data_IF_580062947731
#
_entry.id   IF_580062947731
#
_cell.length_a   1.000
_cell.length_b   1.000
_cell.length_c   1.000
_cell.angle_alpha   90.00
_cell.angle_beta   90.00
_cell.angle_gamma   90.00
#
_symmetry.space_group_name_H-M   'P 1'
#
loop_
_entity.id
_entity.type
_entity.pdbx_description
1 polymer ?
#
# COMPACT_ATOMS: atom_id res chain seq x y z
N UNK A 1 20.57 -5.94 5.50
CA UNK A 1 19.02 -6.27 4.54
C UNK A 1 18.38 -5.16 4.16
N UNK A 2 18.32 -4.01 3.34
CA UNK A 2 17.30 -2.73 2.96
C UNK A 2 15.94 -3.62 3.29
N UNK A 3 15.47 -3.49 4.24
CA UNK A 3 13.80 -3.59 4.54
C UNK A 3 13.08 -3.17 2.96
N UNK A 4 13.81 -2.13 2.39
CA UNK A 4 12.84 -1.71 1.18
C UNK A 4 12.83 -3.04 -0.10
N UNK A 5 13.59 -3.52 -0.57
CA UNK A 5 14.00 -4.32 -1.40
C UNK A 5 13.91 -5.88 -1.19
N UNK A 6 13.59 -6.87 -2.04
CA UNK A 6 13.44 -8.14 -1.96
C UNK A 6 14.21 -8.61 -2.50
N UNK A 7 14.95 -10.40 -2.23
CA UNK A 7 15.94 -10.48 -2.93
C UNK A 7 16.42 -10.38 -4.06
N UNK A 8 14.95 -10.38 -4.69
CA UNK A 8 15.42 -10.55 -6.76
C UNK A 8 15.35 -9.11 -6.74
N UNK A 9 15.33 -8.03 -5.86
CA UNK A 9 15.06 -6.39 -6.63
C UNK A 9 16.43 -6.06 -6.19
N UNK A 10 17.58 -6.79 -5.90
CA UNK A 10 18.81 -6.43 -5.49
C UNK A 10 19.37 -6.23 -6.87
N UNK A 11 19.85 -6.52 -7.69
CA UNK A 11 19.98 -5.66 -9.14
C UNK A 11 19.29 -4.02 -9.29
N UNK A 12 18.12 -3.88 -8.73
CA UNK A 12 18.09 -3.25 -9.21
C UNK A 12 18.47 -2.10 -8.23
N UNK A 13 18.24 -2.15 -7.06
CA UNK A 13 18.76 -1.48 -5.72
C UNK A 13 19.84 -0.86 -5.62
N UNK A 14 21.08 -1.83 -5.91
CA UNK A 14 22.22 -1.39 -6.99
C UNK A 14 22.15 -0.77 -7.62
N UNK A 15 21.62 -0.36 -8.67
CA UNK A 15 21.39 0.94 -9.94
C UNK A 15 21.12 1.91 -9.13
N UNK A 16 20.14 1.92 -8.34
CA UNK A 16 19.52 3.01 -7.57
C UNK A 16 20.34 3.54 -7.04
N UNK A 17 20.75 2.76 -5.89
CA UNK A 17 22.16 3.37 -5.10
C UNK A 17 23.60 4.13 -5.64
N UNK A 18 23.47 3.32 -7.44
CA UNK A 18 24.44 4.23 -8.03
C UNK A 18 24.19 5.20 -8.97
N UNK A 19 23.13 5.25 -8.97
CA UNK A 19 22.33 6.37 -9.70
C UNK A 19 22.28 7.40 -8.16
N UNK A 20 21.89 7.41 -7.07
CA UNK A 20 21.64 8.32 -6.16
C UNK A 20 23.73 9.12 -5.78
N UNK A 21 24.10 7.93 -5.66
CA UNK A 21 25.89 8.39 -5.31
C UNK A 21 26.41 9.40 -6.68
N UNK A 22 25.67 9.21 -8.05
CA UNK A 22 26.33 9.79 -8.93
C UNK A 22 25.67 11.59 -9.21
N UNK A 23 24.47 11.32 -8.46
CA UNK A 23 23.17 12.86 -7.87
C UNK A 23 24.22 13.44 -6.94
N UNK A 24 24.57 13.27 -6.10
CA UNK A 24 25.70 13.84 -5.00
C UNK A 24 27.26 14.04 -5.04
N UNK A 25 27.70 13.75 -6.34
CA UNK A 25 29.10 14.15 -6.76
C UNK A 25 29.11 15.01 -7.72
N UNK A 26 28.01 15.52 -8.04
CA UNK A 26 27.94 16.20 -9.65
C UNK A 26 27.79 18.21 -9.50
N UNK A 27 29.17 18.40 -8.82
CA UNK A 27 29.66 20.09 -8.76
C UNK A 27 30.65 20.39 -9.62
N UNK A 28 31.22 19.32 -10.08
CA UNK A 28 32.78 19.62 -11.31
C UNK A 28 32.62 19.55 -12.33
N UNK A 29 31.60 18.55 -13.10
CA UNK A 29 31.49 17.82 -14.17
C UNK A 29 29.96 17.48 -15.04
N UNK A 30 29.41 18.41 -14.79
CA UNK A 30 27.56 18.36 -14.94
C UNK A 30 27.08 17.84 -16.22
N UNK A 31 28.18 17.43 -17.15
CA UNK A 31 27.35 16.99 -18.94
C UNK A 31 27.42 15.72 -18.95
N UNK A 32 28.61 15.15 -18.29
CA UNK A 32 29.24 14.36 -18.45
C UNK A 32 28.34 12.91 -17.45
N UNK A 33 27.89 13.17 -16.35
CA UNK A 33 27.60 12.67 -15.26
C UNK A 33 26.18 12.57 -15.71
N UNK A 34 25.30 13.56 -16.37
CA UNK A 34 23.56 14.11 -16.46
C UNK A 34 23.34 12.53 -17.52
N UNK A 35 24.81 12.38 -18.23
CA UNK A 35 23.68 11.50 -19.63
C UNK A 35 24.40 10.09 -19.01
N UNK A 36 25.12 9.61 -18.42
CA UNK A 36 25.42 8.53 -17.22
C UNK A 36 24.21 8.47 -16.38
N UNK A 37 23.79 9.43 -15.37
CA UNK A 37 22.20 9.23 -15.02
C UNK A 37 21.16 8.46 -16.16
N UNK A 38 21.29 9.38 -17.33
CA UNK A 38 19.55 9.21 -18.00
C UNK A 38 20.15 7.52 -18.47
N UNK A 39 21.72 7.17 -18.53
CA UNK A 39 21.32 5.86 -18.92
C UNK A 39 21.68 4.58 -17.99
N UNK A 40 21.79 4.90 -16.77
CA UNK A 40 21.98 3.89 -15.50
C UNK A 40 20.21 3.89 -15.41
N UNK A 41 19.60 5.08 -15.19
CA UNK A 41 17.79 5.24 -15.43
C UNK A 41 17.02 4.10 -16.52
N UNK A 42 17.41 4.24 -17.71
CA UNK A 42 16.89 3.28 -18.63
C UNK A 42 17.54 1.69 -18.04
N UNK A 43 18.77 1.94 -17.91
CA UNK A 43 18.82 0.25 -17.91
C UNK A 43 17.78 -0.14 -16.29
N UNK A 44 17.89 0.69 -15.89
CA UNK A 44 16.91 0.25 -13.95
C UNK A 44 15.35 0.38 -14.78
N UNK A 45 14.99 1.00 -15.07
CA UNK A 45 13.83 0.70 -16.50
C UNK A 45 13.65 -0.52 -16.73
N UNK A 46 14.38 -0.90 -17.51
CA UNK A 46 14.38 -2.06 -18.68
C UNK A 46 14.61 -3.74 -17.67
N UNK A 47 15.58 -2.92 -16.65
CA UNK A 47 15.67 -4.46 -15.89
C UNK A 47 14.72 -4.57 -14.81
N UNK A 48 13.82 -3.67 -14.42
CA UNK A 48 12.83 -3.50 -13.41
C UNK A 48 11.42 -4.31 -14.50
N UNK A 49 11.21 -3.78 -15.91
CA UNK A 49 10.64 -4.67 -16.02
C UNK A 49 10.33 -6.41 -16.55
N UNK A 50 11.92 -6.91 -17.01
CA UNK A 50 12.50 -7.91 -17.05
C UNK A 50 12.37 -8.54 -15.83
N UNK A 51 12.60 -8.52 -14.75
CA UNK A 51 12.64 -9.17 -13.73
C UNK A 51 11.19 -9.16 -12.87
N UNK A 52 10.30 -7.80 -13.52
CA UNK A 52 9.00 -8.25 -12.92
C UNK A 52 7.90 -9.25 -14.10
N UNK A 53 8.64 -9.31 -15.38
CA UNK A 53 8.08 -9.70 -16.20
C UNK A 53 8.44 -11.23 -15.99
N UNK A 54 9.10 -11.65 -15.13
CA UNK A 54 9.50 -13.67 -15.27
C UNK A 54 9.25 -13.91 -13.57
N UNK A 55 8.51 -13.26 -12.99
CA UNK A 55 8.53 -13.76 -11.38
C UNK A 55 7.67 -14.95 -11.30
N UNK A 56 8.55 -15.47 -10.55
CA UNK A 56 7.96 -16.86 -9.73
C UNK A 56 7.01 -16.92 -8.65
N UNK A 57 6.15 -17.95 -8.71
CA UNK A 57 4.75 -18.08 -7.99
C UNK A 57 5.47 -17.49 -6.42
N UNK A 58 6.70 -17.36 -5.93
CA UNK A 58 7.14 -17.69 -4.56
C UNK A 58 7.58 -16.04 -4.45
N UNK A 59 7.97 -15.31 -5.78
CA UNK A 59 8.05 -13.93 -5.42
C UNK A 59 6.99 -13.12 -5.46
N UNK A 60 5.84 -13.68 -5.99
CA UNK A 60 4.77 -13.03 -5.88
C UNK A 60 4.28 -12.68 -4.68
N UNK A 61 4.05 -13.91 -4.30
CA UNK A 61 3.98 -14.06 -2.67
C UNK A 61 4.69 -13.02 -1.55
N UNK A 62 5.78 -12.90 -1.97
CA UNK A 62 7.03 -12.00 -1.29
C UNK A 62 6.38 -10.82 -1.71
N UNK A 63 6.23 -10.08 -2.98
CA UNK A 63 6.05 -9.03 -2.90
C UNK A 63 4.23 -8.28 -2.56
N UNK A 64 3.67 -9.65 -2.29
CA UNK A 64 2.10 -9.83 -1.79
C UNK A 64 2.26 -9.16 -0.36
N UNK A 65 3.56 -10.01 0.18
CA UNK A 65 3.64 -9.78 1.77
C UNK A 65 4.96 -8.19 1.51
N UNK A 66 5.01 -7.70 0.99
CA UNK A 66 6.03 -6.11 1.20
C UNK A 66 5.76 -5.44 2.10
N UNK A 67 7.09 -5.36 3.08
CA UNK A 67 6.70 -4.31 3.93
C UNK A 67 6.10 -2.68 3.75
N UNK A 68 6.80 -2.41 2.62
CA UNK A 68 6.37 -0.92 2.07
C UNK A 68 4.67 -1.43 0.72
N UNK A 69 3.68 -2.54 0.79
CA UNK A 69 3.09 -2.74 -0.20
C UNK A 69 1.65 -1.83 0.60
N UNK A 70 0.98 -0.69 -0.52
CA UNK A 70 0.26 -0.05 0.43
C UNK A 70 -1.09 -0.73 0.85
N UNK A 71 -1.63 -0.17 2.25
CA UNK A 71 -2.57 -0.71 2.77
C UNK A 71 -3.94 -0.17 2.16
N UNK A 72 -5.06 -0.24 2.82
CA UNK A 72 -6.39 0.51 2.65
C UNK A 72 -6.57 1.37 2.85
N UNK A 73 -5.94 2.16 4.30
CA UNK A 73 -5.96 3.75 4.61
C UNK A 73 -5.04 4.55 3.47
N UNK A 74 -4.06 3.70 2.70
CA UNK A 74 -3.19 4.46 1.74
C UNK A 74 -4.24 4.70 0.41
N UNK A 75 -5.20 3.83 0.13
CA UNK A 75 -5.77 3.67 -0.86
C UNK A 75 -7.02 4.82 -1.13
N UNK A 76 -7.22 4.80 0.39
CA UNK A 76 -8.59 5.57 0.84
C UNK A 76 -8.04 7.22 0.83
N UNK A 77 -6.99 7.63 1.06
CA UNK A 77 -6.68 8.83 0.68
C UNK A 77 -6.09 9.50 -0.28
N UNK A 78 -5.75 8.34 -1.37
CA UNK A 78 -5.36 8.52 -2.78
C UNK A 78 -6.39 8.58 -3.74
N UNK A 79 -7.67 7.75 -3.57
CA UNK A 79 -8.60 7.88 -4.72
C UNK A 79 -10.13 8.07 -3.57
N UNK A 80 -10.42 8.84 -2.41
CA UNK A 80 -11.61 9.40 -2.20
C UNK A 80 -11.90 10.65 -1.39
N UNK A 81 -12.86 11.29 -1.66
CA UNK A 81 -12.86 12.61 -0.84
C UNK A 81 -13.89 11.95 0.57
N UNK A 82 -13.73 13.38 1.48
CA UNK A 82 -14.66 13.71 2.81
C UNK A 82 -14.87 11.53 3.24
N UNK A 83 -13.64 10.89 3.59
CA UNK A 83 -13.84 9.91 3.99
C UNK A 83 -14.10 10.10 5.85
N UNK A 84 -14.95 9.55 6.49
CA UNK A 84 -15.48 9.43 7.50
C UNK A 84 -15.16 7.99 8.07
N UNK A 85 -14.41 7.67 9.42
CA UNK A 85 -14.09 6.34 9.48
C UNK A 85 -15.03 6.20 10.71
N UNK A 86 -15.88 4.81 10.57
CA UNK A 86 -17.02 4.81 11.77
C UNK A 86 -16.68 3.20 12.25
N UNK A 87 -16.52 3.74 13.78
CA UNK A 87 -15.95 2.58 14.96
C UNK A 87 -17.24 1.93 15.33
N UNK A 88 -16.91 0.40 15.76
CA UNK A 88 -18.03 -0.83 16.63
C UNK A 88 -18.56 -1.22 15.68
N UNK A 89 -19.09 -2.57 16.40
CA UNK A 89 -19.72 -2.95 16.06
C UNK A 89 -21.24 -3.43 16.74
N UNK A 90 -20.78 -2.36 18.10
CA UNK A 90 -22.35 -1.91 18.59
C UNK A 90 -22.75 -3.62 19.64
N UNK A 91 -22.54 -3.94 19.44
CA UNK A 91 -22.15 -5.58 20.52
C UNK A 91 -20.96 -5.39 21.78
N UNK A 92 -19.71 -5.71 21.64
CA UNK A 92 -18.57 -6.16 22.04
C UNK A 92 -17.32 -4.57 21.91
N UNK A 93 -17.00 -4.84 20.60
CA UNK A 93 -15.54 -3.73 20.42
C UNK A 93 -15.63 -3.30 19.26
N UNK A 94 -14.36 -2.22 19.12
CA UNK A 94 -14.26 -1.10 17.71
C UNK A 94 -12.92 -2.40 17.57
N UNK A 95 -12.87 -3.20 16.05
CA UNK A 95 -11.88 -4.10 16.11
C UNK A 95 -11.01 -3.04 15.16
N UNK A 96 -9.35 -2.85 14.83
CA UNK A 96 -8.62 -2.05 14.68
C UNK A 96 -8.39 -2.69 13.48
N UNK A 97 -8.11 -4.32 12.99
CA UNK A 97 -8.10 -4.34 11.97
C UNK A 97 -8.75 -4.23 10.89
N UNK A 98 -10.24 -4.01 10.72
CA UNK A 98 -11.22 -3.39 10.02
C UNK A 98 -11.08 -1.95 10.17
N UNK A 99 -10.95 -1.08 8.66
CA UNK A 99 -11.13 -0.13 9.03
C UNK A 99 -12.46 0.07 7.97
N UNK A 100 -13.19 1.10 8.25
CA UNK A 100 -14.48 1.46 7.47
C UNK A 100 -15.30 2.65 7.59
N UNK A 101 -15.91 2.84 6.26
CA UNK A 101 -16.48 4.23 6.56
C UNK A 101 -17.19 4.84 5.15
N UNK A 102 -18.12 5.83 5.38
CA UNK A 102 -18.38 6.53 4.11
C UNK A 102 -17.39 7.23 3.50
N UNK A 103 -17.59 7.63 2.43
CA UNK A 103 -16.43 8.06 1.47
C UNK A 103 -17.39 8.71 -0.05
N UNK A 104 -16.76 9.98 -0.66
CA UNK A 104 -17.27 10.15 -1.93
C UNK A 104 -16.06 9.53 -2.57
N UNK A 105 -16.52 9.02 -3.79
CA UNK A 105 -15.59 8.45 -5.18
C UNK A 105 -16.61 9.35 -6.76
N UNK A 106 -15.47 10.19 -6.94
CA UNK A 106 -16.38 10.83 -7.82
C UNK A 106 -17.13 11.87 -7.67
N UNK A 107 -17.64 12.54 -6.46
CA UNK A 107 -18.74 12.92 -5.77
C UNK A 107 -20.05 12.04 -5.01
N UNK A 108 -19.85 10.81 -5.97
CA UNK A 108 -20.85 9.67 -5.26
C UNK A 108 -20.55 8.94 -4.01
N UNK A 109 -21.44 9.17 -3.37
CA UNK A 109 -21.07 8.63 -1.88
C UNK A 109 -20.99 7.40 -2.07
N UNK A 110 -20.17 6.79 -1.22
CA UNK A 110 -19.80 4.87 -0.84
C UNK A 110 -19.37 4.43 0.16
N UNK A 111 -19.70 3.43 0.22
CA UNK A 111 -19.37 2.61 1.56
C UNK A 111 -17.86 2.17 1.35
N UNK A 112 -17.02 2.09 1.95
CA UNK A 112 -15.75 1.74 1.92
C UNK A 112 -15.37 1.06 3.03
N UNK A 113 -14.58 -0.59 3.14
CA UNK A 113 -14.78 -1.19 3.63
C UNK A 113 -13.06 -1.85 3.86
N UNK A 114 -12.51 -2.27 4.77
CA UNK A 114 -10.94 -3.04 4.24
C UNK A 114 -10.17 -4.00 5.56
N UNK A 115 -9.23 -4.27 5.18
CA UNK A 115 -8.04 -4.68 6.59
C UNK A 115 -7.14 -3.92 6.35
N UNK A 116 -6.78 -3.66 7.60
CA UNK A 116 -5.64 -2.82 7.98
C UNK A 116 -4.21 -3.11 8.85
N UNK A 117 -3.57 -3.61 8.30
CA UNK A 117 -1.91 -4.44 9.02
C UNK A 117 -1.51 -3.36 9.60
N UNK A 118 -1.34 -1.72 9.46
CA UNK A 118 -0.18 -1.35 10.08
C UNK A 118 0.96 -1.26 9.62
N UNK A 119 2.12 -0.37 9.34
CA UNK A 119 3.46 0.00 8.98
C UNK A 119 4.50 -0.41 10.27
N UNK A 120 4.18 0.27 11.02
CA UNK A 120 5.41 0.13 12.51
C UNK A 120 4.82 -0.56 13.30
N UNK A 121 5.94 -1.16 13.97
CA UNK A 121 5.46 -2.53 15.01
C UNK A 121 4.18 -2.22 15.77
N UNK A 122 4.22 -1.38 16.42
CA UNK A 122 2.95 -0.38 17.30
C UNK A 122 2.06 -0.54 16.69
N UNK A 123 1.57 -0.19 15.29
CA UNK A 123 0.75 -0.08 14.77
C UNK A 123 0.16 -1.41 14.20
N UNK A 124 1.00 -2.74 14.07
CA UNK A 124 1.10 -3.75 13.52
C UNK A 124 -0.36 -4.69 14.84
N UNK A 125 0.78 -4.71 15.86
CA UNK A 125 0.15 -5.04 17.53
C UNK A 125 -0.63 -4.56 17.19
N UNK A 126 -1.03 -3.38 17.24
CA UNK A 126 -2.54 -2.73 17.42
C UNK A 126 -3.40 -3.22 16.71
N UNK A 127 -3.16 -3.27 15.57
CA UNK A 127 -4.06 -4.11 14.53
C UNK A 127 -4.06 -5.19 13.72
N UNK A 128 -3.75 -6.31 14.88
CA UNK A 128 -3.28 -7.45 15.14
C UNK A 128 -3.45 -8.06 13.37
N UNK A 129 -2.18 -7.06 13.14
CA UNK A 129 -1.49 -7.54 11.29
C UNK A 129 -2.68 -7.61 10.67
N UNK A 130 -3.70 -6.96 10.49
CA UNK A 130 -5.16 -6.79 9.80
C UNK A 130 -5.88 -8.16 9.65
N UNK A 131 -5.63 -8.71 10.94
CA UNK A 131 -6.32 -9.93 11.17
C UNK A 131 -7.42 -9.74 12.40
N UNK A 132 -8.71 -9.89 11.39
CA UNK A 132 -9.84 -9.45 12.24
C UNK A 132 -10.16 -10.34 13.61
N UNK A 133 -10.98 -9.95 14.38
CA UNK A 133 -11.49 -10.90 14.97
C UNK A 133 -13.21 -10.62 14.79
N UNK A 134 -13.89 -11.97 15.56
CA UNK A 134 -15.07 -11.47 15.21
C UNK A 134 -15.96 -10.99 15.18
N UNK A 135 -15.95 -9.53 16.03
CA UNK A 135 -16.21 -8.10 16.07
C UNK A 135 -16.18 -7.29 14.79
N UNK A 136 -15.18 -7.51 14.40
CA UNK A 136 -14.51 -6.82 13.07
C UNK A 136 -15.39 -7.38 11.63
N UNK A 137 -16.06 -8.45 11.76
CA UNK A 137 -16.83 -8.82 10.85
C UNK A 137 -18.10 -8.44 11.14
N UNK A 138 -18.64 -8.40 12.18
CA UNK A 138 -20.04 -7.88 12.68
C UNK A 138 -19.47 -5.97 12.37
N UNK A 139 -18.29 -5.58 12.42
CA UNK A 139 -18.16 -4.35 11.94
C UNK A 139 -18.70 -4.12 10.81
N UNK A 140 -18.48 -4.92 9.93
CA UNK A 140 -18.01 -4.90 8.49
C UNK A 140 -19.42 -5.07 8.06
N UNK A 141 -20.17 -6.10 8.66
CA UNK A 141 -22.12 -6.58 8.51
C UNK A 141 -22.60 -5.06 8.47
N UNK A 142 -22.43 -4.37 9.70
CA UNK A 142 -23.08 -3.48 10.30
C UNK A 142 -22.97 -1.88 9.16
N UNK A 143 -21.90 -2.09 8.96
CA UNK A 143 -21.27 -0.86 7.62
C UNK A 143 -22.22 -1.48 6.08
N UNK A 144 -21.86 -2.51 5.89
CA UNK A 144 -22.65 -3.03 4.25
C UNK A 144 -24.15 -2.58 4.57
N UNK A 145 -24.87 -3.19 6.26
CA UNK A 145 -26.01 -2.91 5.86
C UNK A 145 -26.64 -1.69 5.91
N UNK A 146 -26.04 -0.64 6.84
CA UNK A 146 -25.84 0.99 6.61
C UNK A 146 -26.13 1.55 5.79
N UNK A 147 -24.66 0.83 4.50
CA UNK A 147 -24.64 1.00 3.17
C UNK A 147 -26.14 0.70 1.70
N UNK A 148 -26.33 -0.43 2.22
CA UNK A 148 -27.72 -0.85 1.88
C UNK A 148 -28.90 0.14 1.75
N UNK A 149 -28.90 0.38 3.53
CA UNK A 149 -30.52 0.94 3.99
C UNK A 149 -29.97 2.18 3.02
N UNK A 150 -28.70 3.30 2.43
CA UNK A 150 -28.78 4.35 1.76
C UNK A 150 -28.64 4.31 0.54
N UNK A 151 -28.66 3.03 -0.21
CA UNK A 151 -28.33 2.97 -1.34
C UNK A 151 -26.96 3.01 -1.72
N UNK A 152 -25.87 2.87 -0.96
CA UNK A 152 -24.30 3.16 -1.23
C UNK A 152 -24.12 2.45 -1.89
N UNK A 153 -22.98 2.35 -3.11
CA UNK A 153 -22.34 1.13 -3.39
C UNK A 153 -21.02 0.50 -1.85
N UNK A 154 -20.92 -0.50 -2.11
CA UNK A 154 -19.89 -0.76 -1.27
C UNK A 154 -18.86 -1.02 -2.06
N UNK A 155 -17.50 -1.03 -1.51
CA UNK A 155 -15.66 -1.35 -2.18
C UNK A 155 -15.18 -1.89 -0.97
N UNK A 156 -14.75 -3.04 -0.90
CA UNK A 156 -13.96 -3.58 -0.03
C UNK A 156 -12.22 -4.00 -0.43
N UNK A 157 -11.36 -3.45 0.42
CA UNK A 157 -10.11 -3.71 0.07
C UNK A 157 -9.55 -5.04 0.98
N UNK A 158 -8.89 -6.24 0.57
CA UNK A 158 -8.79 -7.26 0.89
C UNK A 158 -7.52 -7.74 1.07
#
# INVERSE_FOLDING_TARGET
MNPNYLDFEQPIADLEAKIEELRMVGNDTDINIADEISRLRKKSVSLTESIFAQLQAWDITRLARHPRRPYTLDYIEQIFDDFDELHGDRRYADDPAIVGGTARLDGRPVMVIGHQKGREIKDKVRRNFGMPRPEGYRKALRLMEMAERFRMPILTFI
#
